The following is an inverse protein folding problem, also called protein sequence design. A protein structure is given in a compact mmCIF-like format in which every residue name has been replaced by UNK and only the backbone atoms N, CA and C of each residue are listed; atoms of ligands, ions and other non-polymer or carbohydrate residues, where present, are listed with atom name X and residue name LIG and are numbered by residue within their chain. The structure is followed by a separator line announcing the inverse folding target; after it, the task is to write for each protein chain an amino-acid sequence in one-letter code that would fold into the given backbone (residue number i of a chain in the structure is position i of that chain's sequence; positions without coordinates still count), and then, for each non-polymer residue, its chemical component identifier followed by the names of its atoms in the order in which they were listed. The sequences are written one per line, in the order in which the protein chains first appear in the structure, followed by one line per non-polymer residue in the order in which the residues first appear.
data_IF_810722732678
#
_entry.id   IF_810722732678
#
_cell.length_a   1.000
_cell.length_b   1.000
_cell.length_c   1.000
_cell.angle_alpha   90.00
_cell.angle_beta   90.00
_cell.angle_gamma   90.00
#
_symmetry.space_group_name_H-M   'P 1'
#
loop_
_entity.id
_entity.type
_entity.pdbx_description
1 polymer ?
#
# COMPACT_ATOMS: atom_id res chain seq x y z
N UNK A 1 -16.01 -0.75 -1.06
CA UNK A 1 -15.44 -0.09 -0.32
C UNK A 1 -15.78 0.04 1.35
N UNK A 2 -15.06 -1.12 2.11
CA UNK A 2 -15.50 -1.14 3.41
C UNK A 2 -14.00 -0.17 4.00
N UNK A 3 -14.49 1.09 4.18
CA UNK A 3 -13.77 1.88 5.30
C UNK A 3 -14.43 1.67 6.55
N UNK A 4 -13.69 1.40 7.60
CA UNK A 4 -13.88 1.52 8.77
C UNK A 4 -12.97 2.52 9.25
N UNK A 5 -13.84 3.47 10.63
CA UNK A 5 -13.05 4.66 11.57
C UNK A 5 -11.69 4.22 11.57
N UNK A 6 -10.78 4.35 11.95
CA UNK A 6 -9.36 3.68 12.15
C UNK A 6 -9.29 3.29 13.35
N UNK A 7 -8.98 2.37 14.15
CA UNK A 7 -8.77 1.96 15.25
C UNK A 7 -7.16 2.19 15.93
N UNK A 8 -6.02 2.33 14.87
CA UNK A 8 -4.98 2.53 15.23
C UNK A 8 -4.46 3.57 14.22
N UNK A 9 -2.76 4.42 14.54
CA UNK A 9 -2.06 5.17 13.55
C UNK A 9 -0.82 4.40 13.35
N UNK A 10 -0.83 4.61 11.37
CA UNK A 10 0.26 3.63 11.40
C UNK A 10 1.31 5.03 10.72
N UNK A 11 2.56 4.73 10.94
CA UNK A 11 4.09 5.75 10.06
C UNK A 11 4.99 4.59 9.28
N UNK A 12 4.70 5.05 8.72
CA UNK A 12 5.95 5.04 7.12
C UNK A 12 6.70 5.87 7.29
N UNK A 13 7.88 5.66 7.43
CA UNK A 13 8.51 6.31 7.24
C UNK A 13 9.88 5.69 6.15
N UNK A 14 10.93 6.50 5.50
CA UNK A 14 11.83 6.31 5.21
C UNK A 14 12.83 6.85 5.07
N UNK A 15 14.16 6.17 5.19
CA UNK A 15 15.31 6.59 5.34
C UNK A 15 16.61 7.50 4.16
N UNK A 16 15.82 7.15 3.03
CA UNK A 16 15.61 8.23 1.65
C UNK A 16 16.13 9.38 1.26
N UNK A 17 16.83 10.53 1.86
CA UNK A 17 16.70 11.81 1.64
C UNK A 17 16.98 12.43 0.27
N UNK A 18 18.26 12.96 0.37
CA UNK A 18 18.69 13.65 -0.90
C UNK A 18 19.52 12.63 -1.45
N UNK A 19 19.85 11.21 -1.13
CA UNK A 19 21.03 10.06 -2.21
C UNK A 19 20.55 9.55 -3.32
N UNK A 20 18.70 9.94 -3.28
CA UNK A 20 18.32 8.73 -4.19
C UNK A 20 18.20 9.28 -5.92
N UNK A 21 18.42 8.88 -7.04
CA UNK A 21 18.43 9.04 -8.18
C UNK A 21 18.11 8.22 -8.91
N UNK A 22 17.86 9.07 -10.32
CA UNK A 22 16.99 8.16 -11.10
C UNK A 22 16.05 6.77 -10.70
N UNK A 23 16.04 6.05 -11.13
CA UNK A 23 14.54 4.90 -10.60
C UNK A 23 14.80 4.75 -9.75
N UNK A 24 15.39 4.30 -8.72
CA UNK A 24 15.12 4.24 -7.25
C UNK A 24 14.64 5.14 -6.65
N UNK A 25 15.00 6.24 -7.14
CA UNK A 25 14.16 7.73 -6.89
C UNK A 25 12.50 7.56 -7.24
N UNK A 26 12.67 7.02 -8.16
CA UNK A 26 10.83 6.58 -9.05
C UNK A 26 10.69 5.73 -8.12
N UNK A 27 10.78 4.85 -8.30
CA UNK A 27 10.55 3.38 -7.42
C UNK A 27 9.97 4.02 -5.81
N UNK A 28 10.80 4.57 -5.11
CA UNK A 28 10.48 5.15 -3.54
C UNK A 28 9.14 5.87 -4.02
N UNK A 29 8.94 7.23 -4.86
CA UNK A 29 7.97 7.67 -4.97
C UNK A 29 6.88 7.13 -5.21
N UNK A 30 7.17 6.16 -6.10
CA UNK A 30 5.65 5.46 -6.21
C UNK A 30 5.53 4.40 -5.08
N UNK A 31 6.23 3.61 -4.57
CA UNK A 31 5.37 2.93 -3.14
C UNK A 31 4.95 3.84 -2.44
N UNK A 32 5.55 5.02 -2.00
CA UNK A 32 5.04 6.09 -0.96
C UNK A 32 3.60 6.08 -1.87
N UNK A 33 3.27 7.00 -2.88
CA UNK A 33 1.92 7.13 -3.58
C UNK A 33 1.18 6.19 -3.38
N UNK A 34 1.85 4.66 -3.98
CA UNK A 34 0.55 3.47 -3.52
C UNK A 34 0.41 3.28 -1.97
N UNK A 35 0.97 3.59 -1.00
CA UNK A 35 0.38 4.07 0.44
C UNK A 35 -0.44 5.09 0.55
N UNK A 36 -0.53 5.82 0.14
CA UNK A 36 -1.50 7.12 -0.09
C UNK A 36 -2.76 6.75 -0.21
N UNK A 37 -2.65 5.52 -1.92
CA UNK A 37 -3.76 5.22 -2.13
C UNK A 37 -3.97 4.31 -2.18
N UNK A 38 -4.08 3.54 -0.50
CA UNK A 38 -3.97 2.24 -0.10
C UNK A 38 -5.14 1.94 0.27
N UNK A 39 -6.47 1.28 -0.03
CA UNK A 39 -8.15 1.48 -0.30
C UNK A 39 -8.12 1.35 1.33
N UNK A 40 -7.21 0.63 2.86
CA UNK A 40 -7.55 0.39 4.02
C UNK A 40 -6.75 1.65 4.66
N UNK A 41 -6.48 2.73 3.93
CA UNK A 41 -6.38 4.06 4.39
C UNK A 41 -7.25 4.89 4.68
N UNK A 42 -7.99 5.42 5.62
CA UNK A 42 -9.21 5.97 5.77
C UNK A 42 -8.50 7.65 5.67
N UNK A 43 -7.38 7.76 5.63
CA UNK A 43 -6.46 8.97 5.50
C UNK A 43 -5.48 9.18 5.50
N UNK A 44 -4.53 10.34 4.75
CA UNK A 44 -3.24 10.37 4.88
C UNK A 44 -2.58 11.77 5.27
N UNK A 45 -1.53 11.92 5.92
CA UNK A 45 -0.82 12.89 5.99
C UNK A 45 0.75 12.61 5.49
N UNK A 46 1.27 12.89 4.02
CA UNK A 46 2.08 12.77 3.81
C UNK A 46 3.11 14.04 4.16
N UNK A 47 4.53 13.92 4.64
CA UNK A 47 5.07 14.48 5.26
C UNK A 47 6.70 14.97 4.83
N UNK A 48 6.74 15.89 4.11
CA UNK A 48 8.53 16.48 3.36
C UNK A 48 9.20 17.07 4.58
N UNK A 49 10.19 17.35 4.80
CA UNK A 49 11.44 17.94 5.84
C UNK A 49 11.14 19.63 5.14
N UNK A 50 11.81 19.82 3.08
CA UNK A 50 11.49 20.69 2.26
C UNK A 50 13.00 20.23 1.97
N UNK A 51 13.74 19.69 2.13
CA UNK A 51 15.48 19.43 1.70
C UNK A 51 15.90 17.62 0.57
N UNK A 52 14.81 16.86 0.80
CA UNK A 52 15.00 15.65 0.11
C UNK A 52 14.53 15.89 -1.43
N UNK A 53 15.21 14.45 -1.70
CA UNK A 53 15.11 14.43 -3.52
C UNK A 53 13.53 14.72 -3.91
N UNK A 54 13.05 13.92 -3.13
CA UNK A 54 11.31 13.37 -3.38
C UNK A 54 10.12 14.36 -2.43
N UNK A 55 10.72 15.97 -3.19
CA UNK A 55 9.98 16.78 -2.65
C UNK A 55 8.57 16.53 -2.94
N UNK A 56 7.72 17.34 -1.74
CA UNK A 56 6.16 17.10 -1.70
C UNK A 56 5.36 17.58 -2.62
N UNK A 57 5.51 18.36 -2.91
CA UNK A 57 4.84 19.06 -4.58
C UNK A 57 5.25 18.29 -5.97
N UNK A 58 6.55 17.99 -6.01
CA UNK A 58 6.63 16.62 -7.36
C UNK A 58 5.87 15.40 -6.98
N UNK A 59 5.50 15.30 -5.75
CA UNK A 59 5.21 13.82 -5.31
C UNK A 59 3.37 13.69 -5.57
N UNK A 60 3.03 15.13 -5.34
CA UNK A 60 1.66 15.34 -5.00
C UNK A 60 1.04 15.76 -6.12
N UNK A 61 1.81 16.27 -7.44
CA UNK A 61 1.43 16.42 -8.89
C UNK A 61 1.83 15.23 -9.61
N UNK A 62 2.18 14.23 -9.19
CA UNK A 62 2.15 12.75 -9.52
C UNK A 62 1.46 11.94 -9.13
N UNK A 63 0.85 12.07 -8.19
CA UNK A 63 -0.07 11.24 -7.46
C UNK A 63 -1.33 10.61 -7.96
N UNK A 64 -1.77 11.38 -8.98
CA UNK A 64 -2.86 11.23 -9.63
C UNK A 64 -4.28 11.96 -8.80
N UNK A 65 -5.40 11.11 -9.09
CA UNK A 65 -6.02 11.83 -8.30
C UNK A 65 -6.77 11.37 -6.65
N UNK A 66 -6.88 12.33 -6.02
CA UNK A 66 -6.81 12.11 -4.37
C UNK A 66 -7.89 12.72 -3.89
N UNK A 67 -8.84 11.96 -2.69
CA UNK A 67 -9.07 12.99 -2.18
C UNK A 67 -8.86 14.18 -1.13
N UNK A 68 -8.91 15.47 -1.38
CA UNK A 68 -8.11 16.42 -1.12
C UNK A 68 -8.96 16.54 0.81
N UNK A 69 -10.10 16.27 1.09
CA UNK A 69 -10.67 16.17 2.82
C UNK A 69 -9.99 14.81 3.22
N UNK A 70 -9.35 13.64 2.41
CA UNK A 70 -8.06 12.93 3.30
C UNK A 70 -7.38 12.61 2.80
N UNK A 71 -6.17 13.57 2.19
CA UNK A 71 -5.01 13.34 1.88
C UNK A 71 -4.70 14.71 2.06
N UNK A 72 -3.96 15.11 2.93
CA UNK A 72 -3.08 15.92 3.01
C UNK A 72 -1.18 16.00 2.95
N UNK A 73 -1.12 17.29 2.92
CA UNK A 73 0.43 17.37 2.53
C UNK A 73 1.09 18.58 3.44
N UNK A 74 2.39 18.43 4.00
CA UNK A 74 2.90 19.26 4.67
C UNK A 74 4.27 18.86 4.47
N UNK A 75 5.12 20.62 4.61
CA UNK A 75 6.39 20.30 4.53
C UNK A 75 7.13 21.00 6.18
N UNK A 76 7.62 20.13 6.37
CA UNK A 76 7.78 20.86 8.30
C UNK A 76 9.18 22.04 8.04
N UNK A 77 10.04 22.33 7.16
CA UNK A 77 10.87 23.52 7.07
C UNK A 77 10.13 24.82 6.40
N UNK A 78 8.96 24.72 5.99
CA UNK A 78 7.50 25.87 5.54
C UNK A 78 6.71 26.12 7.11
N UNK A 79 6.75 25.37 8.26
CA UNK A 79 6.09 25.77 9.47
C UNK A 79 6.64 26.28 10.44
N UNK A 80 6.00 27.70 11.42
CA UNK A 80 7.34 27.94 12.48
C UNK A 80 7.09 27.31 13.60
N UNK A 81 5.47 25.93 13.99
CA UNK A 81 5.65 24.81 14.88
C UNK A 81 5.19 23.46 13.77
N UNK A 82 5.51 22.98 13.18
CA UNK A 82 5.75 21.83 12.20
C UNK A 82 4.83 21.01 13.19
N UNK A 83 4.84 20.90 14.66
CA UNK A 83 3.90 19.65 15.14
C UNK A 83 2.86 19.92 15.54
N UNK A 84 2.43 21.41 16.11
CA UNK A 84 1.00 22.08 16.20
C UNK A 84 0.00 22.00 14.88
N UNK A 85 1.08 22.75 13.55
CA UNK A 85 0.48 22.32 12.21
C UNK A 85 0.23 20.67 11.95
N UNK A 86 0.96 19.74 12.30
CA UNK A 86 0.90 18.38 11.96
C UNK A 86 -0.41 17.93 12.64
N UNK A 87 -0.43 18.45 14.04
CA UNK A 87 -1.57 18.03 14.82
C UNK A 87 -3.56 18.42 14.27
N UNK A 88 -2.80 19.60 13.62
CA UNK A 88 -3.82 20.69 12.83
C UNK A 88 -4.53 19.32 11.79
N UNK A 89 -3.26 18.96 10.89
CA UNK A 89 -3.60 18.49 9.92
C UNK A 89 -4.36 17.07 10.54
N UNK A 90 -3.99 16.29 11.35
CA UNK A 90 -4.35 15.38 11.66
C UNK A 90 -6.02 15.02 12.39
N UNK A 91 -5.93 16.28 13.22
CA UNK A 91 -7.29 16.35 13.63
C UNK A 91 -8.26 16.65 12.19
N UNK A 92 -8.02 17.26 11.45
CA UNK A 92 -8.62 17.55 9.77
C UNK A 92 -9.12 16.29 9.79
N UNK A 93 -8.28 15.23 9.37
CA UNK A 93 -8.34 13.99 8.53
C UNK A 93 -9.15 13.20 9.63
N UNK A 94 -8.55 12.70 10.95
CA UNK A 94 -9.40 12.28 11.88
C UNK A 94 -11.37 12.58 11.40
N UNK A 95 -11.52 14.21 11.54
CA UNK A 95 -12.96 14.12 10.98
C UNK A 95 -13.40 13.76 10.00
N UNK A 96 -12.81 13.97 8.61
CA UNK A 96 -13.12 13.47 7.61
C UNK A 96 -13.74 11.98 7.79
N UNK A 97 -12.53 11.06 8.39
CA UNK A 97 -13.26 9.48 8.53
C UNK A 97 -13.41 8.58 9.58
N UNK A 98 -13.51 9.72 10.52
CA UNK A 98 -14.81 9.05 12.05
C UNK A 98 -15.71 8.45 11.55
N UNK A 99 -16.66 9.14 10.49
CA UNK A 99 -18.01 8.34 10.59
C UNK A 99 -17.85 6.87 9.72
N UNK A 100 -16.47 6.66 8.95
CA UNK A 100 -16.67 5.42 8.30
C UNK A 100 -17.16 4.03 8.62
N UNK A 101 -18.26 3.73 8.04
CA UNK A 101 -18.63 2.17 8.22
C UNK A 101 -18.38 0.82 7.60
N UNK A 102 -18.15 -0.30 7.38
CA UNK A 102 -17.77 -1.59 7.07
C UNK A 102 -19.37 -1.72 6.58
N UNK A 103 -19.51 -1.65 4.62
CA UNK A 103 -20.59 -1.68 4.41
C UNK A 103 -20.43 -3.44 3.40
N UNK A 104 -21.37 -4.54 3.53
CA UNK A 104 -21.10 -5.73 2.95
C UNK A 104 -20.44 -5.25 1.35
N UNK A 105 -19.40 -5.68 0.71
CA UNK A 105 -18.47 -5.72 -0.53
C UNK A 105 -18.40 -6.99 -1.09
N UNK A 106 -17.96 -6.90 -2.95
CA UNK A 106 -17.86 -7.87 -3.06
C UNK A 106 -16.67 -8.70 -2.87
N UNK A 107 -16.43 -10.27 -3.24
CA UNK A 107 -15.08 -10.70 -3.31
C UNK A 107 -14.19 -10.12 -4.51
N UNK A 108 -14.47 -9.56 -5.81
CA UNK A 108 -14.08 -8.60 -6.36
C UNK A 108 -13.16 -7.31 -6.30
N UNK A 109 -13.64 -6.89 -4.95
CA UNK A 109 -13.20 -5.67 -4.53
C UNK A 109 -11.98 -6.09 -3.41
N UNK A 110 -11.44 -7.13 -3.47
CA UNK A 110 -10.51 -7.78 -2.65
C UNK A 110 -8.82 -8.38 -3.51
N UNK A 111 -8.46 -7.65 -3.24
CA UNK A 111 -6.98 -7.93 -3.17
C UNK A 111 -5.84 -8.60 -1.88
N UNK A 112 -5.66 -9.92 -2.84
CA UNK A 112 -4.96 -10.80 -1.21
C UNK A 112 -3.19 -10.80 -1.74
N UNK A 113 -2.20 -10.72 -0.93
CA UNK A 113 -0.76 -10.58 -0.94
C UNK A 113 -0.63 -12.25 -0.60
N UNK A 114 -0.01 -12.83 -1.19
CA UNK A 114 0.61 -14.05 -0.93
C UNK A 114 2.06 -13.87 -0.46
N UNK A 115 2.01 -14.94 0.71
CA UNK A 115 3.66 -15.04 0.81
C UNK A 115 4.12 -16.27 2.03
N UNK A 116 5.04 -16.82 1.65
CA UNK A 116 5.94 -17.35 2.68
C UNK A 116 6.59 -17.14 3.76
N UNK A 117 6.82 -17.86 4.69
CA UNK A 117 7.10 -17.83 6.11
C UNK A 117 8.39 -18.67 6.43
N UNK A 118 8.70 -19.43 7.25
CA UNK A 118 9.92 -20.13 7.32
C UNK A 118 9.00 -21.35 6.37
N UNK A 119 9.67 -21.76 5.15
CA UNK A 119 9.08 -22.69 4.15
C UNK A 119 9.77 -23.85 4.91
N UNK A 120 8.87 -25.36 4.95
CA UNK A 120 9.42 -26.56 5.60
C UNK A 120 8.96 -28.09 4.32
N UNK A 121 9.44 -28.76 4.74
CA UNK A 121 9.45 -30.23 3.46
C UNK A 121 7.97 -30.39 3.24
N UNK A 122 7.26 -29.65 4.33
CA UNK A 122 5.65 -30.30 4.23
C UNK A 122 4.56 -28.70 4.04
N UNK A 123 5.40 -27.93 3.29
CA UNK A 123 4.78 -26.64 2.92
C UNK A 123 3.95 -26.65 1.45
N UNK A 124 4.85 -27.23 0.47
CA UNK A 124 4.46 -27.73 -0.58
C UNK A 124 3.65 -28.72 -0.77
N UNK A 125 3.17 -29.38 0.02
CA UNK A 125 2.09 -30.63 -0.12
C UNK A 125 0.99 -30.00 0.55
N UNK A 126 1.52 -29.32 1.71
CA UNK A 126 -0.27 -28.69 2.66
C UNK A 126 -0.49 -27.24 2.19
N UNK A 127 0.22 -26.53 2.91
CA UNK A 127 -0.41 -25.11 3.01
C UNK A 127 0.05 -24.19 1.51
N UNK A 128 0.66 -24.67 0.32
CA UNK A 128 0.77 -23.98 -0.39
C UNK A 128 -0.29 -24.13 -1.39
N UNK A 129 -0.82 -26.07 -1.86
CA UNK A 129 -1.85 -26.23 -2.44
C UNK A 129 -3.05 -25.74 -1.94
N UNK A 130 -3.36 -25.40 -0.50
CA UNK A 130 -4.64 -24.84 -0.18
C UNK A 130 -4.35 -23.56 -0.89
N UNK A 131 -3.17 -22.63 -0.39
CA UNK A 131 -3.57 -21.77 -0.97
C UNK A 131 -3.38 -20.98 -2.54
N UNK A 132 -3.10 -22.01 -3.34
CA UNK A 132 -3.15 -22.37 -4.88
C UNK A 132 -4.58 -22.49 -5.02
N UNK A 133 -5.49 -23.21 -4.52
CA UNK A 133 -6.75 -23.13 -4.33
C UNK A 133 -7.86 -22.25 -3.79
N UNK A 134 -7.74 -21.82 -2.60
CA UNK A 134 -7.66 -19.90 -2.68
C UNK A 134 -7.73 -19.16 -3.50
N UNK A 135 -6.71 -19.30 -4.17
CA UNK A 135 -6.60 -18.47 -5.42
C UNK A 135 -7.09 -18.23 -6.31
N UNK A 136 -7.86 -19.77 -6.81
CA UNK A 136 -8.48 -20.04 -7.98
C UNK A 136 -9.84 -19.64 -7.43
N UNK A 137 -10.09 -19.87 -6.25
CA UNK A 137 -11.76 -19.53 -6.31
C UNK A 137 -11.80 -18.00 -6.04
N UNK A 138 -11.01 -17.13 -5.26
CA UNK A 138 -10.85 -16.22 -5.74
C UNK A 138 -10.99 -15.04 -7.25
N UNK A 139 -10.06 -15.56 -7.83
CA UNK A 139 -10.19 -15.28 -9.32
C UNK A 139 -11.29 -15.94 -10.30
N UNK A 140 -12.21 -16.82 -9.79
CA UNK A 140 -13.23 -17.31 -10.33
C UNK A 140 -14.37 -16.33 -9.70
N UNK A 141 -14.31 -15.95 -8.92
CA UNK A 141 -15.02 -14.51 -8.21
C UNK A 141 -14.77 -13.10 -8.40
N UNK A 142 -13.81 -13.20 -9.95
CA UNK A 142 -13.36 -11.79 -9.90
C UNK A 142 -12.35 -10.76 -8.71
N UNK A 143 -11.91 -11.82 -8.01
CA UNK A 143 -11.00 -11.33 -6.70
C UNK A 143 -9.37 -11.30 -7.88
N UNK A 144 -8.62 -10.56 -6.60
CA UNK A 144 -7.52 -10.75 -7.16
C UNK A 144 -6.26 -11.33 -5.59
N UNK A 145 -5.79 -12.37 -6.27
CA UNK A 145 -4.37 -12.82 -5.87
C UNK A 145 -3.23 -12.11 -6.11
N UNK A 146 -2.35 -12.11 -5.16
CA UNK A 146 -0.61 -11.39 -6.04
C UNK A 146 0.36 -12.57 -5.35
N UNK A 147 0.87 -13.17 -6.19
CA UNK A 147 2.02 -14.43 -5.74
C UNK A 147 3.11 -13.54 -5.55
N UNK A 148 3.90 -13.12 -4.32
CA UNK A 148 5.51 -12.35 -4.42
C UNK A 148 6.54 -13.13 -4.02
N UNK A 149 7.72 -12.61 -3.50
CA UNK A 149 8.88 -13.47 -3.43
C UNK A 149 9.22 -14.51 -4.85
N UNK A 150 9.27 -13.71 -5.96
CA UNK A 150 10.49 -13.58 -6.99
C UNK A 150 11.56 -14.48 -6.55
N UNK A 151 12.34 -14.98 -5.79
CA UNK A 151 13.23 -15.68 -5.42
C UNK A 151 12.86 -17.26 -5.08
N UNK A 152 12.05 -16.95 -4.78
CA UNK A 152 11.35 -18.55 -4.20
C UNK A 152 10.58 -19.46 -5.50
N UNK A 153 10.50 -18.38 -6.63
CA UNK A 153 10.32 -19.29 -7.71
C UNK A 153 10.96 -19.59 -8.46
N UNK A 154 12.54 -19.34 -8.65
CA UNK A 154 13.47 -20.45 -9.13
C UNK A 154 13.19 -21.41 -9.74
N UNK A 155 13.35 -21.70 -10.49
CA UNK A 155 13.23 -23.54 -10.51
C UNK A 155 11.87 -24.30 -11.32
N UNK A 156 11.02 -22.92 -10.74
CA UNK A 156 9.74 -23.15 -11.32
C UNK A 156 9.43 -22.37 -12.16
N UNK A 157 9.92 -21.48 -13.02
CA UNK A 157 9.56 -20.62 -13.51
C UNK A 157 8.84 -21.09 -14.64
N UNK A 158 9.15 -21.87 -15.84
CA UNK A 158 8.61 -22.91 -16.71
C UNK A 158 7.10 -23.49 -16.58
N UNK A 159 6.85 -24.00 -14.75
CA UNK A 159 5.67 -24.53 -14.47
C UNK A 159 4.88 -23.01 -14.00
N UNK A 160 4.77 -22.21 -14.12
CA UNK A 160 4.57 -20.64 -14.12
C UNK A 160 3.71 -20.20 -15.04
N UNK A 161 5.13 -20.12 -16.26
CA UNK A 161 4.63 -19.67 -17.38
C UNK A 161 3.86 -20.54 -18.25
N UNK A 162 4.03 -21.53 -18.39
CA UNK A 162 2.93 -22.51 -18.78
C UNK A 162 1.76 -22.61 -18.75
N UNK A 163 0.77 -22.24 -20.47
CA UNK A 163 -0.73 -22.08 -20.03
C UNK A 163 -1.09 -23.04 -18.66
N UNK A 164 -2.27 -22.34 -18.00
CA UNK A 164 -3.11 -22.85 -17.24
C UNK A 164 -3.90 -24.47 -17.88
N UNK A 165 -3.59 -25.73 -17.71
CA UNK A 165 -4.50 -26.81 -17.96
C UNK A 165 -6.17 -26.44 -17.80
N UNK A 166 -6.69 -26.76 -19.04
CA UNK A 166 -7.93 -25.89 -19.04
C UNK A 166 -9.08 -26.71 -18.23
#
# INVERSE_FOLDING_TARGET
MTRKAPTAFSLFSHTYGCSQLGDDHINTRTMLQNMVRHPNAGAVLVIGLGCENNQVDAFRETLGDFDPQRVRFMVCQAQEDEVEAGIEHLHQLYQAMREDKREPGKLSELKFGLECGGSDGLSGITANPMLGRFSDYLIANGGTTVLTEVPEMFGAEQLLMSPLPR
#
